data_IF_644960778420
#
_entry.id   IF_644960778420
#
_cell.length_a   1.000
_cell.length_b   1.000
_cell.length_c   1.000
_cell.angle_alpha   90.00
_cell.angle_beta   90.00
_cell.angle_gamma   90.00
#
_symmetry.space_group_name_H-M   'P 1'
#
loop_
_entity.id
_entity.type
_entity.pdbx_description
1 polymer ?
#
# COMPACT_ATOMS: atom_id res chain seq x y z
N UNK A 1 -34.36 11.42 1.64
CA UNK A 1 -34.49 11.43 2.93
C UNK A 1 -33.43 10.95 3.71
N UNK A 2 -32.24 11.60 3.06
CA UNK A 2 -31.33 11.79 3.61
C UNK A 2 -30.96 11.56 5.22
N UNK A 3 -31.03 10.32 5.39
CA UNK A 3 -30.31 10.25 7.00
C UNK A 3 -29.18 10.95 7.11
N UNK A 4 -28.97 11.82 7.99
CA UNK A 4 -27.72 12.20 8.40
C UNK A 4 -27.39 11.35 9.72
N UNK A 5 -26.80 10.40 9.59
CA UNK A 5 -26.11 9.54 10.57
C UNK A 5 -24.98 9.94 10.75
N UNK A 6 -24.50 10.48 11.65
CA UNK A 6 -23.31 10.90 11.87
C UNK A 6 -21.80 10.02 11.43
N UNK A 7 -21.09 10.38 11.04
CA UNK A 7 -20.17 9.56 10.65
C UNK A 7 -18.74 9.44 11.62
N UNK A 8 -18.26 7.82 11.17
CA UNK A 8 -17.81 7.20 12.47
C UNK A 8 -16.14 7.41 12.03
N UNK A 9 -15.84 7.32 10.97
CA UNK A 9 -14.83 8.03 10.09
C UNK A 9 -14.88 9.13 8.89
N UNK A 10 -14.23 9.50 9.46
CA UNK A 10 -13.77 10.90 8.65
C UNK A 10 -11.78 11.18 8.27
N UNK A 11 -11.32 10.65 7.14
CA UNK A 11 -10.01 10.97 7.01
C UNK A 11 -9.84 11.72 5.41
N UNK A 12 -9.22 12.40 6.09
CA UNK A 12 -8.93 13.98 4.75
C UNK A 12 -7.81 13.71 3.98
N UNK A 13 -6.88 13.46 3.00
CA UNK A 13 -5.77 13.36 1.93
C UNK A 13 -5.80 14.94 1.13
N UNK A 14 -4.67 15.69 1.84
CA UNK A 14 -4.96 16.94 1.00
C UNK A 14 -4.68 16.62 -0.77
N UNK A 15 -3.72 15.42 -0.76
CA UNK A 15 -3.56 14.88 -2.23
C UNK A 15 -3.97 13.32 -2.51
N UNK A 16 -5.23 12.92 -3.65
CA UNK A 16 -5.66 11.55 -3.49
C UNK A 16 -4.68 11.00 -4.58
N UNK A 17 -3.40 11.37 -4.62
CA UNK A 17 -2.56 10.56 -5.30
C UNK A 17 -1.37 9.75 -4.28
N UNK A 18 -1.94 10.12 -2.98
CA UNK A 18 -1.02 9.29 -2.34
C UNK A 18 -1.60 7.42 -2.03
N UNK A 19 -3.20 7.91 -1.84
CA UNK A 19 -3.98 6.68 -2.23
C UNK A 19 -4.02 5.87 -3.08
N UNK A 20 -3.71 6.71 -4.57
CA UNK A 20 -3.95 6.42 -5.68
C UNK A 20 -2.46 5.02 -5.91
N UNK A 21 -1.21 5.47 -5.60
CA UNK A 21 -0.35 4.75 -5.43
C UNK A 21 -0.09 3.92 -4.78
N UNK A 22 -0.80 3.85 -3.52
CA UNK A 22 -0.84 2.43 -2.60
C UNK A 22 -1.74 1.51 -3.24
N UNK A 23 -2.57 1.89 -3.86
CA UNK A 23 -3.72 0.71 -4.13
C UNK A 23 -3.14 0.12 -5.47
N UNK A 24 -2.56 1.03 -6.56
CA UNK A 24 -2.00 0.68 -7.52
C UNK A 24 -0.44 -0.10 -6.94
N UNK A 25 -0.05 -0.36 -6.12
CA UNK A 25 1.02 -1.15 -5.83
C UNK A 25 0.36 -2.22 -5.12
N UNK A 26 -0.83 -2.55 -4.99
CA UNK A 26 -1.25 -4.26 -4.28
C UNK A 26 -2.38 -4.26 -4.90
N UNK A 27 -3.17 -3.70 -5.56
CA UNK A 27 -4.63 -4.40 -6.48
C UNK A 27 -3.62 -5.28 -7.24
N UNK A 28 -3.08 -5.88 -7.68
CA UNK A 28 -2.43 -6.52 -8.66
C UNK A 28 -2.06 -8.41 -7.91
N UNK A 29 -1.71 -7.96 -6.12
CA UNK A 29 -1.42 -8.96 -5.86
C UNK A 29 -2.75 -9.36 -5.07
N UNK A 30 -3.57 -7.96 -4.61
CA UNK A 30 -4.83 -8.90 -3.62
C UNK A 30 -5.72 -8.20 -4.27
N UNK A 31 -7.06 -8.87 -4.49
CA UNK A 31 -8.30 -8.19 -4.79
C UNK A 31 -9.38 -7.74 -4.18
N UNK A 32 -9.69 -8.53 -2.67
CA UNK A 32 -10.58 -7.71 -1.65
C UNK A 32 -9.65 -7.73 -0.48
N UNK A 33 -9.86 -6.96 0.38
CA UNK A 33 -8.90 -6.45 1.82
C UNK A 33 -10.01 -5.65 2.75
N UNK A 34 -9.71 -5.48 3.66
CA UNK A 34 -10.63 -4.71 5.38
C UNK A 34 -9.39 -4.02 5.29
N UNK A 35 -9.68 -2.63 5.49
CA UNK A 35 -9.50 -1.33 5.84
C UNK A 35 -9.46 -1.47 6.91
N UNK A 36 -8.83 -1.91 8.27
CA UNK A 36 -9.08 -1.79 9.71
C UNK A 36 -8.90 -0.40 10.28
N UNK A 37 -9.82 0.80 10.52
CA UNK A 37 -9.70 2.08 10.90
C UNK A 37 -9.77 2.41 12.14
N UNK A 38 -8.99 2.61 12.93
CA UNK A 38 -8.86 3.16 14.25
C UNK A 38 -8.35 4.72 14.65
N UNK A 39 -7.97 5.19 15.81
CA UNK A 39 -7.62 6.08 16.45
C UNK A 39 -5.96 6.32 15.90
N UNK A 40 -5.35 5.24 15.43
CA UNK A 40 -3.74 5.50 14.94
C UNK A 40 -3.80 5.95 13.36
N UNK A 41 -5.08 5.38 13.02
CA UNK A 41 -5.02 5.24 11.18
C UNK A 41 -5.73 4.67 10.54
N UNK A 42 -5.70 4.40 8.99
CA UNK A 42 -5.29 2.77 8.51
C UNK A 42 -5.19 1.93 8.07
N UNK A 43 -5.01 0.79 8.76
CA UNK A 43 -4.39 -0.50 8.35
C UNK A 43 -4.89 -0.90 7.32
N UNK A 44 -4.24 -1.71 6.84
CA UNK A 44 -4.70 -2.95 6.18
C UNK A 44 -3.55 -3.85 5.98
N UNK A 45 -3.95 -5.06 6.19
CA UNK A 45 -3.16 -6.52 6.18
C UNK A 45 -3.78 -7.43 5.52
N UNK A 46 -3.37 -7.97 3.96
CA UNK A 46 -3.79 -9.30 3.25
C UNK A 46 -2.92 -9.93 2.79
N UNK A 47 -3.20 -11.62 2.59
CA UNK A 47 -2.80 -12.04 1.88
C UNK A 47 -3.22 -12.16 0.46
N UNK A 48 -2.31 -12.51 -0.41
CA UNK A 48 -2.78 -13.21 -1.96
C UNK A 48 -3.15 -13.78 -1.97
N UNK A 49 -3.79 -14.24 -3.32
CA UNK A 49 -4.79 -15.99 -3.36
C UNK A 49 -3.74 -16.45 -3.98
N UNK A 50 -2.46 -16.95 -3.80
CA UNK A 50 -2.19 -17.89 -3.49
C UNK A 50 -1.52 -18.96 -1.95
N UNK A 51 -1.60 -17.29 -1.06
CA UNK A 51 -1.41 -17.22 0.35
C UNK A 51 0.60 -17.38 0.65
N UNK A 52 1.20 -17.15 0.02
CA UNK A 52 2.12 -16.79 -0.34
C UNK A 52 3.08 -15.63 0.15
N UNK A 53 2.41 -14.29 -0.31
CA UNK A 53 2.83 -13.30 -0.23
C UNK A 53 1.79 -12.55 1.06
N UNK A 54 2.12 -11.58 2.13
CA UNK A 54 1.60 -10.74 3.02
C UNK A 54 1.68 -9.51 2.50
N UNK A 55 0.69 -8.50 2.05
CA UNK A 55 0.71 -7.15 2.12
C UNK A 55 0.58 -6.98 3.30
N UNK A 56 1.31 -5.51 4.50
CA UNK A 56 0.92 -5.63 5.56
C UNK A 56 1.34 -3.64 4.93
N UNK A 57 0.54 -2.91 5.60
CA UNK A 57 0.68 -1.20 5.57
C UNK A 57 -0.35 -0.52 6.25
N UNK A 58 0.37 0.51 6.80
CA UNK A 58 -0.42 1.40 7.34
C UNK A 58 -0.15 2.77 7.16
N UNK A 59 -1.41 3.46 6.88
CA UNK A 59 -1.49 4.94 6.63
C UNK A 59 -1.68 5.61 8.31
N UNK A 60 -0.44 6.45 8.64
CA UNK A 60 -0.65 6.99 9.81
C UNK A 60 -2.01 8.27 10.01
N UNK A 61 -2.43 8.24 10.79
CA UNK A 61 -3.58 9.79 11.02
C UNK A 61 -2.65 10.77 10.62
N UNK A 62 -1.74 10.96 11.02
CA UNK A 62 -0.89 12.09 10.91
C UNK A 62 -0.80 12.82 9.72
N UNK A 63 -0.58 11.54 8.44
CA UNK A 63 -0.95 11.89 7.36
C UNK A 63 -2.62 12.30 6.64
N UNK A 64 -3.02 12.37 7.35
CA UNK A 64 -4.50 12.90 7.29
C UNK A 64 -4.67 14.55 7.70
N UNK A 65 -5.86 15.17 7.44
CA UNK A 65 -5.80 16.61 7.65
C UNK A 65 -7.12 16.92 7.50
N UNK A 66 -8.38 17.01 8.12
CA UNK A 66 -8.37 16.09 9.22
C UNK A 66 -8.61 14.37 9.77
N UNK A 67 -8.15 13.41 10.76
CA UNK A 67 -8.17 12.28 10.49
C UNK A 67 -9.57 12.21 11.95
N UNK A 68 -10.90 11.53 11.86
CA UNK A 68 -10.92 11.10 13.03
C UNK A 68 -11.81 10.02 12.71
N UNK A 69 -11.52 9.01 13.68
CA UNK A 69 -12.59 7.78 14.08
C UNK A 69 -12.65 7.31 15.35
N UNK A 70 -14.25 7.48 15.55
CA UNK A 70 -14.57 7.23 16.99
C UNK A 70 -14.51 6.35 17.02
N UNK A 71 -14.33 5.40 16.56
CA UNK A 71 -14.29 3.32 17.23
C UNK A 71 -13.50 2.88 15.72
N UNK A 72 -13.29 2.09 16.32
CA UNK A 72 -12.53 1.51 15.32
C UNK A 72 -13.68 0.03 14.35
N UNK A 73 -13.33 0.18 13.37
CA UNK A 73 -14.40 -0.21 11.90
C UNK A 73 -13.95 -0.94 10.82
N UNK A 74 -14.08 -2.14 10.79
CA UNK A 74 -13.09 -2.58 9.06
C UNK A 74 -13.90 -2.27 8.13
N UNK A 75 -13.67 -1.90 7.11
CA UNK A 75 -14.44 -1.76 5.79
C UNK A 75 -13.88 -2.62 5.01
N UNK A 76 -14.27 -3.75 4.22
CA UNK A 76 -14.35 -4.26 2.95
C UNK A 76 -14.16 -3.94 2.24
N UNK A 77 -13.09 -4.01 1.17
CA UNK A 77 -13.28 -3.06 0.25
C UNK A 77 -12.34 -3.51 -1.32
N UNK A 78 -13.07 -4.51 -2.17
CA UNK A 78 -12.71 -4.32 -3.48
C UNK A 78 -11.65 -3.33 -4.28
N UNK A 79 -10.53 -3.54 -4.08
CA UNK A 79 -9.30 -2.70 -4.81
C UNK A 79 -9.55 -2.52 -5.87
N UNK A 80 -10.23 -3.04 -6.90
CA UNK A 80 -10.26 -3.21 -8.23
C UNK A 80 -11.76 -1.79 -8.48
N UNK A 81 -12.73 -2.06 -7.93
CA UNK A 81 -13.93 -0.94 -7.78
C UNK A 81 -13.15 0.31 -7.27
N UNK A 82 -12.05 0.06 -5.94
CA UNK A 82 -11.91 1.37 -5.86
C UNK A 82 -10.67 2.30 -6.20
N UNK A 83 -9.67 1.09 -7.68
CA UNK A 83 -9.06 2.16 -8.36
C UNK A 83 -9.80 2.56 -9.67
N UNK A 84 -11.21 1.80 -9.91
CA UNK A 84 -12.10 2.37 -11.02
C UNK A 84 -12.80 4.30 -10.47
N UNK A 85 -12.65 4.22 -8.88
CA UNK A 85 -13.48 5.32 -8.94
C UNK A 85 -11.88 6.38 -8.33
N UNK A 86 -10.97 6.14 -7.90
CA UNK A 86 -9.63 7.06 -7.60
C UNK A 86 -9.10 7.71 -8.92
N UNK A 87 -9.20 6.73 -10.07
CA UNK A 87 -8.91 7.10 -12.01
C UNK A 87 -9.54 8.39 -12.02
N UNK A 88 -10.79 8.60 -11.34
CA UNK A 88 -11.97 9.85 -12.03
C UNK A 88 -11.39 10.99 -11.17
N UNK A 89 -10.75 10.96 -9.87
CA UNK A 89 -9.96 11.90 -9.64
C UNK A 89 -8.66 12.46 -10.04
N UNK A 90 -8.40 13.93 -10.19
CA UNK A 90 -6.86 14.26 -10.35
C UNK A 90 -5.91 13.77 -9.13
N UNK A 91 -4.83 14.11 -9.30
CA UNK A 91 -3.54 13.84 -8.51
C UNK A 91 -3.48 14.55 -6.88
N UNK A 92 -3.88 15.93 -7.61
CA UNK A 92 -3.73 16.53 -6.80
C UNK A 92 -5.13 17.66 -6.12
N UNK A 93 -6.34 16.91 -6.21
CA UNK A 93 -7.54 16.69 -5.67
C UNK A 93 -7.91 16.12 -4.36
N UNK A 94 -8.07 17.12 -3.51
CA UNK A 94 -8.47 16.45 -1.97
C UNK A 94 -9.50 15.39 -2.21
N UNK A 95 -8.53 14.47 -1.03
CA UNK A 95 -9.91 13.14 -0.85
C UNK A 95 -10.22 13.35 0.17
N UNK A 96 -11.59 13.04 0.58
CA UNK A 96 -12.23 12.60 1.88
C UNK A 96 -12.70 11.51 1.65
N UNK A 97 -12.18 10.60 2.93
CA UNK A 97 -13.27 9.29 2.92
C UNK A 97 -13.70 9.22 4.36
N UNK A 98 -15.41 8.99 4.01
CA UNK A 98 -16.45 8.95 5.27
C UNK A 98 -17.03 7.53 5.51
N UNK A 99 -17.07 7.20 6.15
CA UNK A 99 -18.15 5.58 6.57
C UNK A 99 -18.99 6.12 8.19
N UNK A 100 -20.04 5.46 7.63
CA UNK A 100 -21.10 5.38 8.54
C UNK A 100 -20.95 4.67 9.42
N UNK A 101 -21.80 4.69 10.69
CA UNK A 101 -22.13 3.84 11.97
C UNK A 101 -22.61 2.12 11.24
N UNK A 102 -21.97 0.87 11.28
CA UNK A 102 -21.98 0.02 10.43
C UNK A 102 -22.64 0.26 8.86
N UNK A 103 -21.27 1.01 7.94
CA UNK A 103 -21.15 1.40 7.15
C UNK A 103 -21.47 0.02 5.99
N UNK A 104 -22.96 -0.20 4.72
CA UNK A 104 -22.84 -0.50 3.45
C UNK A 104 -21.88 -0.30 2.51
N UNK A 105 -21.34 1.33 2.54
CA UNK A 105 -20.53 2.34 1.50
C UNK A 105 -19.55 2.72 2.50
N UNK A 106 -18.70 3.35 1.44
CA UNK A 106 -18.01 3.95 1.73
C UNK A 106 -17.63 5.07 1.12
N UNK A 107 -18.21 6.50 1.15
CA UNK A 107 -17.77 7.67 0.57
C UNK A 107 -16.86 8.07 0.54
N UNK A 108 -16.57 8.22 -0.93
CA UNK A 108 -15.47 9.32 -1.91
C UNK A 108 -15.54 10.49 -2.35
N UNK A 109 -15.24 11.53 -1.66
CA UNK A 109 -15.36 12.84 -2.16
C UNK A 109 -14.29 13.23 -2.55
N UNK A 110 -13.78 13.68 -3.61
CA UNK A 110 -13.19 14.69 -4.19
C UNK A 110 -13.12 16.10 -4.93
N UNK A 111 -12.76 16.67 -4.20
CA UNK A 111 -12.19 18.61 -4.06
C UNK A 111 -11.46 18.86 -4.88
N UNK A 112 -11.73 19.78 -6.05
CA UNK A 112 -10.29 19.83 -6.82
C UNK A 112 -9.69 21.47 -6.48
N UNK A 113 -8.35 21.06 -6.08
CA UNK A 113 -7.85 22.27 -5.62
C UNK A 113 -7.87 23.66 -6.47
N UNK A 114 -7.78 23.34 -7.78
CA UNK A 114 -8.18 24.65 -8.69
C UNK A 114 -9.39 24.68 -9.11
N UNK A 115 -10.38 24.31 -9.02
CA UNK A 115 -11.72 24.85 -9.61
C UNK A 115 -12.68 24.48 -8.28
N UNK A 116 -14.23 24.71 -8.34
CA UNK A 116 -15.45 24.60 -7.80
C UNK A 116 -15.67 23.03 -7.58
N UNK A 117 -15.25 22.24 -8.77
CA UNK A 117 -15.87 21.14 -8.93
C UNK A 117 -15.54 20.15 -7.51
N UNK A 118 -16.16 19.47 -7.37
CA UNK A 118 -16.78 18.41 -6.21
C UNK A 118 -17.13 17.24 -6.67
N UNK A 119 -16.61 16.53 -6.68
CA UNK A 119 -17.09 15.02 -6.56
C UNK A 119 -17.07 13.93 -5.96
N UNK A 120 -18.27 13.11 -5.53
CA UNK A 120 -18.86 12.28 -4.52
C UNK A 120 -19.32 10.53 -4.93
N UNK A 121 -18.39 9.86 -4.64
CA UNK A 121 -18.47 8.80 -5.00
C UNK A 121 -18.91 7.86 -4.32
N UNK A 122 -20.22 6.32 -4.05
CA UNK A 122 -20.39 5.46 -2.89
C UNK A 122 -19.87 4.00 -3.24
N UNK A 123 -18.92 4.02 -2.92
CA UNK A 123 -18.01 2.61 -2.95
C UNK A 123 -18.90 1.58 -2.15
N UNK A 124 -19.39 0.49 -2.64
CA UNK A 124 -20.29 -0.51 -1.92
C UNK A 124 -19.28 -2.06 -0.70
N UNK A 125 -19.54 -1.46 0.14
CA UNK A 125 -18.37 -2.09 0.89
C UNK A 125 -18.98 -3.97 1.10
N UNK A 126 -17.61 -4.79 1.29
CA UNK A 126 -18.07 -6.07 1.58
C UNK A 126 -17.89 -6.82 2.80
N UNK A 127 -18.39 -7.95 3.20
CA UNK A 127 -17.99 -8.26 4.32
C UNK A 127 -16.76 -9.25 3.80
N UNK A 128 -16.18 -9.50 4.86
CA UNK A 128 -14.47 -9.98 4.42
C UNK A 128 -13.72 -10.38 5.98
N UNK A 129 -14.39 -11.87 5.62
CA UNK A 129 -13.94 -12.44 7.09
C UNK A 129 -11.95 -12.84 6.86
N UNK A 130 -11.24 -11.71 7.84
CA UNK A 130 -10.01 -11.58 7.51
C UNK A 130 -9.31 -12.31 8.67
N UNK A 131 -8.62 -13.06 9.09
CA UNK A 131 -7.74 -13.25 9.94
C UNK A 131 -6.39 -12.37 10.02
N UNK A 132 -5.95 -11.80 11.01
CA UNK A 132 -4.99 -10.93 11.32
C UNK A 132 -3.78 -12.08 11.61
N UNK A 133 -2.66 -12.05 10.88
CA UNK A 133 -1.55 -12.84 11.03
C UNK A 133 -0.72 -11.93 11.60
N UNK A 134 -0.48 -12.48 12.50
CA UNK A 134 0.77 -11.93 13.56
C UNK A 134 2.20 -12.47 12.55
N UNK A 135 2.77 -11.09 12.07
CA UNK A 135 4.06 -11.18 11.55
C UNK A 135 4.80 -11.66 12.43
N UNK A 136 5.85 -13.46 12.44
CA UNK A 136 6.87 -13.23 13.84
C UNK A 136 8.18 -11.99 13.99
N UNK A 137 8.35 -12.39 14.73
CA UNK A 137 9.85 -11.33 14.69
C UNK A 137 10.55 -12.83 14.43
N UNK A 138 11.45 -12.37 13.00
CA UNK A 138 12.19 -13.35 13.22
C UNK A 138 13.41 -12.54 12.70
N UNK A 139 15.23 -13.40 13.21
CA UNK A 139 16.04 -13.16 12.55
C UNK A 139 16.48 -13.63 11.31
N UNK A 140 17.21 -12.23 10.59
CA UNK A 140 17.14 -12.52 9.03
C UNK A 140 18.95 -12.76 9.30
N UNK A 141 19.52 -13.56 8.35
CA UNK A 141 20.93 -14.05 7.92
C UNK A 141 21.11 -12.64 7.40
N UNK A 142 20.46 -11.61 6.42
CA UNK A 142 21.03 -10.45 5.70
C UNK A 142 19.99 -9.40 5.18
N UNK A 143 20.00 -8.05 5.85
CA UNK A 143 19.43 -7.27 5.62
C UNK A 143 19.98 -6.22 4.68
N UNK A 144 19.17 -5.98 3.20
CA UNK A 144 19.88 -5.07 2.08
C UNK A 144 19.09 -3.86 2.13
N UNK A 145 19.90 -2.45 2.05
CA UNK A 145 19.12 -1.50 2.12
C UNK A 145 19.21 -0.67 0.78
N UNK A 146 18.68 -0.49 0.09
CA UNK A 146 18.71 0.17 -1.43
C UNK A 146 17.74 0.94 -1.84
N UNK A 147 18.11 2.24 -2.20
CA UNK A 147 17.44 3.23 -2.95
C UNK A 147 16.16 2.23 -4.01
N UNK A 148 14.93 2.75 -3.89
CA UNK A 148 13.88 2.18 -4.14
C UNK A 148 13.73 2.18 -5.87
N UNK A 149 14.27 3.55 -6.49
CA UNK A 149 14.59 3.53 -7.80
C UNK A 149 15.12 2.46 -8.50
N UNK A 150 16.80 2.12 -7.32
CA UNK A 150 17.48 0.79 -7.79
C UNK A 150 16.65 -0.56 -8.08
N UNK A 151 16.08 -0.92 -6.49
CA UNK A 151 14.79 -2.20 -6.67
C UNK A 151 14.43 -2.22 -7.61
N UNK A 152 13.60 -1.16 -8.12
CA UNK A 152 12.40 -1.18 -9.22
C UNK A 152 13.13 -1.65 -9.79
N UNK A 153 14.39 -0.71 -10.69
CA UNK A 153 14.98 -1.08 -11.79
C UNK A 153 15.59 -2.84 -12.22
N UNK A 154 16.26 -2.78 -11.22
CA UNK A 154 16.40 -4.17 -11.30
C UNK A 154 15.34 -5.42 -10.92
N UNK A 155 13.83 -5.10 -10.65
CA UNK A 155 12.67 -6.11 -10.65
C UNK A 155 12.14 -5.79 -12.17
N UNK A 156 12.61 -4.78 -13.00
CA UNK A 156 12.16 -4.29 -14.48
C UNK A 156 12.93 -5.40 -15.03
N UNK A 157 14.23 -5.28 -14.81
CA UNK A 157 15.26 -6.20 -15.70
C UNK A 157 15.35 -7.42 -15.42
N UNK A 158 14.83 -7.93 -14.24
CA UNK A 158 14.48 -9.57 -13.95
C UNK A 158 12.95 -9.89 -14.47
N UNK A 159 12.02 -9.31 -14.56
CA UNK A 159 10.88 -9.25 -15.24
C UNK A 159 10.94 -9.35 -17.09
N UNK A 160 11.97 -8.38 -17.51
CA UNK A 160 12.18 -8.38 -19.30
C UNK A 160 12.98 -9.77 -19.42
N UNK A 161 13.74 -10.80 -18.49
CA UNK A 161 14.45 -11.39 -18.65
C UNK A 161 13.75 -13.15 -18.72
N UNK A 162 12.36 -12.88 -18.21
CA UNK A 162 11.71 -13.66 -17.57
C UNK A 162 10.54 -14.38 -18.98
N UNK A 163 10.10 -12.80 -18.98
CA UNK A 163 8.97 -12.43 -20.66
C UNK A 163 9.94 -13.14 -21.97
N UNK A 164 11.14 -13.01 -22.15
CA UNK A 164 11.75 -13.69 -23.04
C UNK A 164 11.76 -15.27 -23.46
N UNK A 165 11.03 -16.03 -22.74
CA UNK A 165 10.76 -17.38 -23.05
C UNK A 165 12.42 -18.26 -22.10
N UNK A 166 13.22 -17.97 -21.94
CA UNK A 166 14.17 -18.34 -21.78
C UNK A 166 13.82 -18.57 -20.08
N UNK A 167 13.06 -19.50 -19.49
CA UNK A 167 13.30 -20.35 -17.85
C UNK A 167 14.74 -20.23 -17.82
N UNK A 168 15.52 -19.56 -17.00
CA UNK A 168 16.23 -19.57 -16.14
C UNK A 168 16.23 -21.02 -15.77
N UNK A 169 16.48 -21.96 -16.39
CA UNK A 169 17.60 -23.40 -16.21
C UNK A 169 18.43 -22.97 -14.48
N UNK A 170 17.88 -22.55 -13.76
CA UNK A 170 18.88 -22.80 -12.90
C UNK A 170 20.05 -23.94 -12.66
N UNK A 171 20.71 -24.04 -13.57
CA UNK A 171 21.79 -24.51 -13.41
C UNK A 171 22.64 -24.84 -12.01
N UNK A 172 22.69 -25.47 -11.25
CA UNK A 172 23.47 -25.46 -9.73
C UNK A 172 25.07 -25.17 -10.06
N UNK A 173 25.44 -25.37 -11.37
CA UNK A 173 26.74 -24.73 -12.18
C UNK A 173 26.98 -23.26 -12.19
N UNK A 174 26.04 -22.71 -12.02
CA UNK A 174 26.35 -20.93 -11.66
C UNK A 174 27.16 -20.82 -11.11
N UNK A 175 28.55 -19.80 -10.97
CA UNK A 175 29.62 -19.62 -10.10
C UNK A 175 28.66 -18.32 -9.59
N UNK A 176 28.81 -18.53 -7.90
CA UNK A 176 27.91 -17.60 -7.30
C UNK A 176 28.76 -16.58 -6.94
N UNK A 177 29.89 -15.77 -7.74
CA UNK A 177 30.67 -15.00 -7.76
C UNK A 177 30.81 -13.60 -8.44
N UNK A 178 30.03 -13.79 -9.62
CA UNK A 178 29.20 -12.75 -9.97
C UNK A 178 27.67 -11.82 -9.24
N UNK A 179 26.80 -12.93 -8.75
CA UNK A 179 26.25 -11.27 -7.93
C UNK A 179 26.71 -10.83 -6.87
N UNK A 180 27.78 -11.78 -6.15
CA UNK A 180 28.66 -11.12 -5.08
C UNK A 180 29.13 -9.87 -5.10
N UNK A 181 29.65 -9.66 -5.91
CA UNK A 181 31.24 -9.11 -6.80
C UNK A 181 30.19 -7.28 -6.72
N UNK A 182 29.15 -7.03 -6.68
CA UNK A 182 28.51 -5.60 -6.92
C UNK A 182 28.13 -5.14 -5.66
N UNK A 183 27.82 -5.86 -4.83
CA UNK A 183 27.31 -5.39 -3.58
C UNK A 183 28.21 -5.50 -2.53
N UNK A 184 29.11 -4.40 -2.39
CA UNK A 184 30.04 -3.32 -1.83
C UNK A 184 29.62 -3.06 -0.24
N UNK A 185 29.33 -3.73 0.88
CA UNK A 185 28.59 -3.15 1.80
C UNK A 185 29.19 -2.14 2.58
N UNK A 186 28.82 -1.31 2.81
CA UNK A 186 29.72 -0.12 3.45
C UNK A 186 29.84 -0.46 5.05
N UNK A 187 30.94 -0.36 5.49
CA UNK A 187 31.72 -1.03 6.73
C UNK A 187 31.27 -0.12 7.86
N UNK A 188 30.77 1.06 7.26
CA UNK A 188 29.93 1.59 8.22
C UNK A 188 28.42 2.73 8.31
N UNK A 189 27.13 2.83 8.70
CA UNK A 189 26.79 3.77 8.61
C UNK A 189 26.64 5.19 8.27
N UNK A 190 26.60 5.66 7.45
CA UNK A 190 27.03 7.81 7.68
C UNK A 190 25.95 7.82 8.55
N UNK A 191 26.55 8.83 9.48
CA UNK A 191 26.07 9.57 9.92
C UNK A 191 25.53 10.62 9.45
N UNK A 192 24.32 11.43 9.20
CA UNK A 192 23.47 12.59 9.27
C UNK A 192 23.38 12.77 7.65
N UNK A 193 22.40 12.32 7.14
CA UNK A 193 21.57 13.16 6.25
C UNK A 193 20.22 13.46 5.95
N UNK A 194 19.65 13.98 5.97
CA UNK A 194 18.18 14.28 6.08
C UNK A 194 17.76 14.66 4.68
N UNK A 195 17.64 13.36 3.73
CA UNK A 195 16.87 12.77 2.80
C UNK A 195 16.39 11.62 2.91
N UNK A 196 15.02 12.52 2.50
CA UNK A 196 13.47 11.06 3.05
C UNK A 196 13.38 11.23 1.56
N UNK A 197 14.45 9.86 0.94
CA UNK A 197 14.21 8.98 -0.17
C UNK A 197 13.77 7.62 0.45
N UNK A 198 12.45 7.50 -0.10
CA UNK A 198 12.28 6.05 0.52
C UNK A 198 13.28 4.65 0.34
N UNK A 199 13.63 3.69 0.77
CA UNK A 199 14.43 3.01 1.14
C UNK A 199 13.86 1.90 1.35
N UNK A 200 14.26 0.58 0.27
CA UNK A 200 13.50 -0.79 0.58
C UNK A 200 14.58 -1.16 1.64
N UNK A 201 13.79 -2.41 2.31
CA UNK A 201 14.94 -3.14 2.91
C UNK A 201 14.15 -4.58 2.53
N UNK A 202 14.96 -5.17 2.42
CA UNK A 202 15.20 -6.73 1.86
C UNK A 202 15.68 -7.68 2.60
N UNK A 203 15.24 -8.67 3.00
CA UNK A 203 15.25 -9.35 4.44
C UNK A 203 14.79 -10.74 3.98
N UNK A 204 16.15 -11.41 4.17
CA UNK A 204 15.97 -13.23 3.91
C UNK A 204 15.87 -13.89 4.93
N UNK A 205 15.54 -14.79 5.05
CA UNK A 205 15.00 -16.12 5.86
C UNK A 205 15.95 -16.88 5.52
N UNK A 206 16.34 -17.51 6.69
CA UNK A 206 17.88 -18.29 6.42
C UNK A 206 17.10 -20.08 6.15
#
# INVERSE_FOLDING_TARGET
MFTDRPAVLEARLEQAQLLKKVVDAIKDLVQDCNFDCNDSGIALQAMDNSHVALVSMMLKAEGFSPYRCDRNVALGVNLGSLTKVLRAAQNDDILTLKAEDAPDVLNLQFESSESDRLSEYDLKLMDIDQEHLGIPDTEYSATVSMPSAEFKRICMDLMALSESGTSPSISPSAPRSKLANNVQLPSRPPRTASSSAPTVILERVP
#
